data_IF_684892127457
#
_entry.id   IF_684892127457
#
_cell.length_a   1.000
_cell.length_b   1.000
_cell.length_c   1.000
_cell.angle_alpha   90.00
_cell.angle_beta   90.00
_cell.angle_gamma   90.00
#
_symmetry.space_group_name_H-M   'P 1'
#
loop_
_entity.id
_entity.type
_entity.pdbx_description
1 polymer ?
#
# COMPACT_ATOMS: atom_id res chain seq x y z
N UNK A 1 -19.50 -17.38 16.01
CA UNK A 1 -19.70 -16.32 16.71
C UNK A 1 -18.51 -15.67 17.62
N UNK A 2 -17.63 -16.76 17.84
CA UNK A 2 -16.95 -16.46 18.74
C UNK A 2 -15.39 -15.54 18.95
N UNK A 3 -15.36 -15.81 17.62
CA UNK A 3 -13.81 -14.80 16.59
C UNK A 3 -14.31 -13.71 16.96
N UNK A 4 -15.15 -12.93 17.12
CA UNK A 4 -15.82 -11.00 17.29
C UNK A 4 -15.27 -10.65 18.78
N UNK A 5 -15.49 -11.83 19.60
CA UNK A 5 -15.49 -11.10 21.18
C UNK A 5 -14.01 -10.38 21.40
N UNK A 6 -13.49 -9.36 21.95
CA UNK A 6 -11.88 -8.99 21.84
C UNK A 6 -11.53 -9.55 23.30
N UNK A 7 -12.50 -10.07 24.31
CA UNK A 7 -12.23 -10.47 25.40
C UNK A 7 -11.82 -11.61 25.37
N UNK A 8 -12.43 -12.47 24.68
CA UNK A 8 -12.17 -14.11 24.21
C UNK A 8 -10.84 -13.92 23.45
N UNK A 9 -10.86 -13.35 22.69
CA UNK A 9 -9.40 -12.83 22.08
C UNK A 9 -7.87 -12.48 22.60
N UNK A 10 -8.28 -11.97 23.64
CA UNK A 10 -7.24 -11.36 24.37
C UNK A 10 -7.27 -12.46 25.38
N UNK A 11 -7.56 -13.40 25.68
CA UNK A 11 -7.25 -14.67 26.46
C UNK A 11 -6.49 -15.84 25.62
N UNK A 12 -6.92 -15.81 24.27
CA UNK A 12 -6.34 -16.71 23.09
C UNK A 12 -5.06 -16.22 23.19
N UNK A 13 -4.84 -15.16 23.00
CA UNK A 13 -3.31 -14.37 22.52
C UNK A 13 -2.57 -14.30 24.00
N UNK A 14 -3.58 -14.35 25.01
CA UNK A 14 -2.64 -14.52 26.70
C UNK A 14 -2.30 -15.71 27.11
N UNK A 15 -3.05 -17.13 26.80
CA UNK A 15 -2.82 -18.61 26.33
C UNK A 15 -1.58 -18.57 25.94
N UNK A 16 -1.44 -18.03 24.59
CA UNK A 16 -0.86 -18.14 23.37
C UNK A 16 0.78 -17.76 23.60
N UNK A 17 1.03 -16.56 24.03
CA UNK A 17 2.38 -15.92 24.87
C UNK A 17 2.65 -17.05 25.81
N UNK A 18 1.37 -17.56 26.45
CA UNK A 18 2.34 -18.25 27.49
C UNK A 18 3.04 -19.25 27.39
N UNK A 19 1.93 -20.05 26.55
CA UNK A 19 2.77 -21.40 25.77
C UNK A 19 3.94 -20.89 25.03
N UNK A 20 3.56 -20.50 24.08
CA UNK A 20 5.28 -19.59 23.37
C UNK A 20 6.69 -19.26 24.18
N UNK A 21 6.02 -18.01 25.92
CA UNK A 21 7.45 -18.35 26.36
C UNK A 21 7.56 -19.34 27.20
N UNK A 22 7.05 -20.31 27.75
CA UNK A 22 7.83 -21.91 27.83
C UNK A 22 7.85 -22.42 27.30
N UNK A 23 7.84 -22.44 26.24
CA UNK A 23 8.77 -23.12 25.17
C UNK A 23 9.94 -23.00 24.26
N UNK A 24 10.31 -21.25 24.43
CA UNK A 24 11.34 -20.79 24.48
C UNK A 24 12.34 -20.18 25.44
N UNK A 25 11.64 -20.35 26.39
CA UNK A 25 12.47 -20.21 28.00
C UNK A 25 12.53 -21.83 28.83
N UNK A 26 12.68 -22.41 27.88
CA UNK A 26 12.85 -24.09 28.72
C UNK A 26 13.68 -24.03 30.27
N UNK A 27 12.51 -24.44 31.54
CA UNK A 27 14.05 -24.34 32.83
C UNK A 27 13.56 -25.66 32.95
N UNK A 28 14.98 -26.30 33.30
CA UNK A 28 15.81 -27.58 34.05
C UNK A 28 14.96 -27.96 34.87
N UNK A 29 14.72 -29.47 34.97
CA UNK A 29 13.60 -29.81 35.77
C UNK A 29 14.70 -30.34 37.39
N UNK A 30 15.95 -29.81 37.06
CA UNK A 30 16.77 -29.64 38.58
C UNK A 30 16.31 -28.24 39.09
N UNK A 31 15.58 -27.73 38.33
CA UNK A 31 15.37 -26.45 39.44
C UNK A 31 14.02 -25.98 39.22
N UNK A 32 13.17 -26.86 40.01
CA UNK A 32 11.78 -26.94 40.34
C UNK A 32 10.75 -25.32 40.79
N UNK A 33 11.70 -24.91 41.66
CA UNK A 33 11.01 -24.22 42.92
C UNK A 33 11.08 -22.77 41.49
N UNK A 34 12.19 -22.72 40.81
CA UNK A 34 12.15 -21.74 39.67
C UNK A 34 10.99 -21.95 38.44
N UNK A 35 10.76 -22.97 38.19
CA UNK A 35 9.85 -23.64 37.07
C UNK A 35 8.14 -22.90 37.91
N UNK A 36 8.08 -23.15 39.60
CA UNK A 36 7.14 -22.73 39.31
C UNK A 36 7.19 -21.37 39.83
N UNK A 37 7.78 -20.70 40.16
CA UNK A 37 8.01 -19.10 40.52
C UNK A 37 7.63 -18.51 38.90
N UNK A 38 8.57 -19.50 37.64
CA UNK A 38 8.37 -18.48 36.31
C UNK A 38 6.73 -18.73 36.04
N UNK A 39 6.14 -20.38 36.05
CA UNK A 39 4.59 -20.37 35.93
C UNK A 39 3.54 -19.72 36.95
N UNK A 40 4.20 -19.33 37.79
CA UNK A 40 3.36 -18.11 38.67
C UNK A 40 3.44 -16.66 38.24
N UNK A 41 4.64 -16.39 37.72
CA UNK A 41 4.91 -14.60 36.97
C UNK A 41 3.91 -15.33 35.87
N UNK A 42 4.17 -15.71 35.06
CA UNK A 42 3.33 -15.93 33.67
C UNK A 42 2.12 -15.90 34.20
N UNK A 43 1.32 -15.91 35.10
CA UNK A 43 -0.02 -16.08 35.34
C UNK A 43 -0.17 -14.51 36.31
N UNK A 44 0.64 -13.84 36.46
CA UNK A 44 0.15 -13.12 37.00
C UNK A 44 -0.49 -12.15 36.32
N UNK A 45 -1.93 -11.49 36.93
CA UNK A 45 -2.97 -10.37 35.62
C UNK A 45 -1.73 -9.31 35.00
N UNK A 46 -2.13 -8.73 34.17
CA UNK A 46 -1.50 -7.59 33.86
C UNK A 46 -0.17 -7.48 32.91
N UNK A 47 0.40 -9.10 33.97
CA UNK A 47 1.60 -9.00 33.24
C UNK A 47 1.82 -9.48 31.34
N UNK A 48 1.14 -10.03 30.84
CA UNK A 48 1.56 -10.57 29.33
C UNK A 48 0.40 -9.58 28.03
N UNK A 49 -1.07 -9.06 29.06
CA UNK A 49 -1.90 -8.24 28.54
C UNK A 49 -2.90 -7.75 29.87
N UNK A 50 -2.65 -6.41 29.25
CA UNK A 50 -4.05 -4.90 30.35
C UNK A 50 -5.12 -5.74 30.15
N UNK A 51 -5.62 -6.19 28.80
CA UNK A 51 -6.85 -6.25 28.15
C UNK A 51 -7.01 -5.61 26.99
N UNK A 52 -8.04 -5.78 26.15
CA UNK A 52 -8.44 -5.12 24.85
C UNK A 52 -8.90 -3.21 24.88
N UNK A 53 -8.08 -2.53 24.65
CA UNK A 53 -8.10 -1.11 24.98
C UNK A 53 -9.61 -0.85 23.89
N UNK A 54 -10.47 -0.15 24.17
CA UNK A 54 -11.47 0.40 23.79
C UNK A 54 -11.25 1.80 23.07
N UNK A 55 -10.96 2.15 22.10
CA UNK A 55 -11.07 3.93 22.19
C UNK A 55 -11.62 4.13 21.37
N UNK A 56 -12.84 5.68 21.51
CA UNK A 56 -13.90 5.77 20.42
C UNK A 56 -12.85 7.15 19.62
N UNK A 57 -12.46 6.78 18.63
CA UNK A 57 -11.67 7.48 18.11
C UNK A 57 -12.86 8.85 17.29
N UNK A 58 -12.82 9.71 17.69
CA UNK A 58 -13.55 11.00 16.76
C UNK A 58 -13.79 11.08 15.62
N UNK A 59 -14.69 11.31 15.04
CA UNK A 59 -14.73 11.08 13.43
C UNK A 59 -13.94 12.59 12.95
N UNK A 60 -13.12 12.13 11.51
CA UNK A 60 -12.31 12.94 10.89
C UNK A 60 -13.51 14.38 10.75
N UNK A 61 -13.16 15.43 10.58
CA UNK A 61 -13.83 16.61 9.76
C UNK A 61 -14.19 16.35 8.23
N UNK A 62 -15.03 16.21 7.63
CA UNK A 62 -15.75 16.19 6.23
C UNK A 62 -15.52 17.18 5.59
N UNK A 63 -15.03 17.33 3.98
CA UNK A 63 -14.71 18.32 3.13
C UNK A 63 -16.09 17.80 2.08
N UNK A 64 -16.11 18.08 0.71
CA UNK A 64 -16.73 17.91 -0.25
C UNK A 64 -16.22 16.43 -0.88
N UNK A 65 -17.11 16.08 -1.38
CA UNK A 65 -16.96 14.62 -1.64
C UNK A 65 -16.26 14.54 -3.66
N UNK A 66 -15.72 13.72 -4.18
CA UNK A 66 -15.36 13.54 -5.38
C UNK A 66 -16.11 14.16 -6.15
N UNK A 67 -17.38 13.87 -6.21
CA UNK A 67 -18.24 14.39 -6.90
C UNK A 67 -18.58 16.10 -7.11
N UNK A 68 -18.07 16.68 -6.10
CA UNK A 68 -18.61 18.25 -5.87
C UNK A 68 -17.27 18.63 -6.52
N UNK A 69 -15.85 17.87 -6.39
CA UNK A 69 -14.81 18.19 -7.01
C UNK A 69 -14.99 18.03 -8.36
N UNK A 70 -15.31 17.35 -9.05
CA UNK A 70 -15.13 16.88 -10.11
C UNK A 70 -16.52 17.71 -11.13
N UNK A 71 -17.08 17.54 -10.71
CA UNK A 71 -18.26 18.19 -11.11
C UNK A 71 -18.97 19.77 -11.07
N UNK A 72 -18.06 20.44 -10.11
CA UNK A 72 -18.13 21.48 -9.14
C UNK A 72 -18.14 22.85 -10.21
N UNK A 73 -18.36 24.18 -9.85
CA UNK A 73 -18.26 25.48 -10.48
C UNK A 73 -16.51 25.64 -11.22
N UNK A 74 -15.59 24.61 -10.09
CA UNK A 74 -14.09 24.84 -9.74
C UNK A 74 -14.03 23.88 -10.02
N UNK A 75 -13.90 22.61 -10.81
CA UNK A 75 -13.63 21.23 -11.10
C UNK A 75 -12.43 21.09 -10.83
N UNK A 76 -11.87 20.11 -9.84
CA UNK A 76 -10.45 20.03 -9.50
C UNK A 76 -10.00 18.86 -10.25
N UNK A 77 -11.20 17.77 -10.22
CA UNK A 77 -10.56 16.58 -10.46
C UNK A 77 -11.09 15.91 -12.07
N UNK A 78 -10.64 15.28 -12.58
CA UNK A 78 -10.83 14.74 -14.03
C UNK A 78 -12.14 14.12 -14.04
N UNK A 79 -12.91 14.36 -15.28
CA UNK A 79 -14.44 13.55 -15.04
C UNK A 79 -14.49 12.10 -14.78
N UNK A 80 -13.58 11.55 -15.17
CA UNK A 80 -13.57 9.83 -15.24
C UNK A 80 -13.57 9.30 -14.01
N UNK A 81 -13.53 10.41 -12.60
CA UNK A 81 -13.83 10.06 -11.75
C UNK A 81 -15.43 9.36 -11.02
N UNK A 82 -16.04 10.08 -12.51
CA UNK A 82 -17.18 9.44 -12.17
C UNK A 82 -17.46 7.33 -11.92
N UNK A 83 -16.44 7.12 -12.59
CA UNK A 83 -16.55 5.56 -12.45
C UNK A 83 -16.20 4.73 -11.61
N UNK A 84 -15.70 5.90 -10.05
CA UNK A 84 -15.46 5.06 -9.53
C UNK A 84 -16.99 4.53 -8.81
N UNK A 85 -17.06 3.60 -7.71
CA UNK A 85 -18.46 3.41 -7.07
C UNK A 85 -19.02 4.80 -6.45
N UNK A 86 -20.20 4.66 -6.41
CA UNK A 86 -21.44 5.62 -5.91
C UNK A 86 -20.84 6.05 -4.33
N UNK A 87 -21.04 4.76 -3.63
CA UNK A 87 -20.79 4.62 -2.27
C UNK A 87 -19.12 5.48 -1.71
N UNK A 88 -18.11 5.60 -2.82
CA UNK A 88 -17.09 6.22 -2.95
C UNK A 88 -17.01 7.73 -3.64
N UNK A 89 -17.61 7.85 -4.75
CA UNK A 89 -18.13 9.19 -5.45
C UNK A 89 -18.50 9.99 -4.83
N UNK A 90 -19.58 9.51 -4.22
CA UNK A 90 -20.82 10.79 -3.53
C UNK A 90 -20.56 10.71 -2.19
N UNK A 91 -19.16 10.08 -1.68
CA UNK A 91 -19.09 10.16 -0.34
C UNK A 91 -18.36 11.47 0.27
N UNK A 92 -18.46 12.04 1.29
CA UNK A 92 -18.22 13.32 1.65
C UNK A 92 -16.43 12.69 1.77
N UNK A 93 -15.56 13.39 1.50
CA UNK A 93 -13.54 12.78 1.72
C UNK A 93 -13.85 13.61 3.16
N UNK A 94 -12.75 13.23 4.03
CA UNK A 94 -12.21 13.61 5.24
C UNK A 94 -11.39 14.89 4.46
N UNK A 95 -11.33 16.03 5.34
CA UNK A 95 -10.65 17.23 5.17
C UNK A 95 -9.65 17.12 4.52
N UNK A 96 -8.68 16.45 5.56
CA UNK A 96 -7.38 16.36 5.17
C UNK A 96 -7.14 15.78 3.41
N UNK A 97 -8.01 14.89 3.13
CA UNK A 97 -8.21 14.24 1.71
C UNK A 97 -8.13 15.27 0.91
N UNK A 98 -9.36 16.19 0.96
CA UNK A 98 -9.29 16.99 0.33
C UNK A 98 -8.48 18.41 -0.15
N UNK A 99 -7.71 18.59 1.29
CA UNK A 99 -6.48 19.64 1.61
C UNK A 99 -5.34 19.13 0.72
N UNK A 100 -4.91 17.97 0.81
CA UNK A 100 -3.92 17.42 0.41
C UNK A 100 -4.29 17.05 -1.44
N UNK A 101 -5.38 16.99 -2.01
CA UNK A 101 -6.40 17.37 -2.99
C UNK A 101 -5.60 18.62 -4.25
N UNK A 102 -6.45 19.84 -3.04
CA UNK A 102 -6.05 20.85 -3.55
C UNK A 102 -4.19 21.38 -3.42
N UNK A 103 -3.69 21.25 -2.69
CA UNK A 103 -2.04 21.42 -2.46
C UNK A 103 -1.50 20.35 -3.75
N UNK A 104 -1.93 19.32 -4.05
CA UNK A 104 -1.42 18.69 -5.14
C UNK A 104 -1.82 18.46 -6.49
N UNK A 105 -3.15 18.94 -6.52
CA UNK A 105 -3.68 19.05 -7.94
C UNK A 105 -3.67 20.77 -8.64
N UNK A 106 -4.01 21.18 -7.51
CA UNK A 106 -4.48 22.75 -7.45
C UNK A 106 -3.08 23.38 -6.92
N UNK A 107 -2.32 23.21 -6.56
CA UNK A 107 -1.31 23.92 -6.44
C UNK A 107 -0.10 23.46 -6.83
N UNK A 108 0.13 21.91 -7.17
CA UNK A 108 1.20 21.38 -7.66
C UNK A 108 2.02 21.37 -6.42
N UNK A 109 1.96 21.29 -4.94
CA UNK A 109 3.22 21.19 -3.81
C UNK A 109 3.69 19.60 -3.20
N UNK A 110 4.58 20.14 -3.56
CA UNK A 110 4.95 18.33 -2.82
C UNK A 110 4.63 18.67 -0.99
N UNK A 111 3.66 17.87 -0.76
CA UNK A 111 2.86 17.37 0.08
C UNK A 111 3.50 16.35 1.26
N UNK A 112 3.44 16.90 2.72
CA UNK A 112 3.36 15.75 3.96
C UNK A 112 1.82 15.54 4.37
N UNK A 113 1.45 14.32 4.54
CA UNK A 113 0.26 14.43 4.98
C UNK A 113 0.63 13.72 6.29
N UNK A 114 0.33 14.13 7.56
CA UNK A 114 0.42 13.87 8.86
C UNK A 114 -0.81 13.79 9.59
N UNK A 115 -1.60 12.30 9.46
CA UNK A 115 -2.96 12.16 10.17
C UNK A 115 -2.59 10.29 11.16
N UNK A 116 -3.42 10.24 11.62
CA UNK A 116 -3.75 8.82 12.50
C UNK A 116 -4.38 8.26 11.94
N UNK A 117 -3.78 6.62 11.78
CA UNK A 117 -3.95 5.89 11.69
C UNK A 117 -5.05 5.02 11.35
N UNK A 118 -5.99 4.62 9.91
CA UNK A 118 -7.13 4.56 9.43
C UNK A 118 -7.94 5.92 9.18
N UNK A 119 -7.40 6.74 8.78
CA UNK A 119 -8.01 8.09 8.66
C UNK A 119 -8.07 8.14 7.04
N UNK A 120 -7.43 7.36 6.08
CA UNK A 120 -8.01 7.05 4.88
C UNK A 120 -6.61 8.33 4.00
N UNK A 121 -5.04 8.04 4.68
CA UNK A 121 -4.17 8.83 4.38
C UNK A 121 -4.27 8.14 2.83
N UNK A 122 -4.23 7.30 2.46
CA UNK A 122 -4.49 6.24 1.10
C UNK A 122 -4.38 7.43 -0.05
N UNK A 123 -5.76 7.68 -0.08
CA UNK A 123 -6.82 8.56 -0.84
C UNK A 123 -6.04 9.91 -1.01
N UNK A 124 -5.13 10.57 -0.28
CA UNK A 124 -4.46 11.31 -0.44
C UNK A 124 -3.53 11.71 -1.51
N UNK A 125 -2.68 10.43 -1.73
CA UNK A 125 -1.72 10.57 -2.92
C UNK A 125 -2.74 9.78 -3.78
N UNK A 126 -3.51 8.56 -3.88
CA UNK A 126 -3.79 7.71 -4.87
C UNK A 126 -5.35 8.52 -5.88
N UNK A 127 -5.66 9.70 -5.51
CA UNK A 127 -6.62 10.25 -6.11
C UNK A 127 -5.87 11.37 -7.16
N UNK A 128 -4.37 12.29 -6.44
CA UNK A 128 -3.76 12.86 -7.66
C UNK A 128 -3.05 11.82 -8.42
N UNK A 129 -2.56 10.80 -7.63
CA UNK A 129 -1.72 10.05 -9.12
C UNK A 129 -3.28 9.30 -10.03
N UNK A 130 -4.36 9.24 -9.81
CA UNK A 130 -5.09 8.72 -10.66
C UNK A 130 -5.37 10.14 -11.81
N UNK A 131 -5.93 11.25 -11.34
CA UNK A 131 -5.86 13.18 -11.71
C UNK A 131 -5.21 12.76 -12.52
N UNK A 132 -3.96 12.45 -12.47
CA UNK A 132 -2.60 13.12 -13.44
C UNK A 132 -2.18 12.16 -14.36
N UNK A 133 -2.75 11.00 -14.22
CA UNK A 133 -2.92 9.69 -15.20
C UNK A 133 -3.85 10.20 -16.02
N UNK A 134 -5.19 10.61 -15.83
CA UNK A 134 -6.07 10.56 -16.71
C UNK A 134 -6.33 11.69 -17.25
N UNK A 135 -5.46 12.46 -16.98
CA UNK A 135 -5.15 13.90 -17.82
C UNK A 135 -4.25 13.87 -18.98
N UNK A 136 -3.29 13.00 -18.63
CA UNK A 136 -2.66 11.92 -19.84
C UNK A 136 -2.83 12.24 -21.23
N UNK A 137 -2.87 12.62 -22.18
CA UNK A 137 -3.50 12.47 -23.93
C UNK A 137 -3.08 10.75 -23.87
N UNK A 138 -4.57 10.00 -24.37
CA UNK A 138 -4.50 8.93 -24.38
C UNK A 138 -3.40 8.15 -25.10
N UNK A 139 -2.89 8.80 -26.41
CA UNK A 139 -1.93 7.99 -27.44
C UNK A 139 -0.58 8.10 -26.20
N UNK A 140 -0.36 9.16 -25.18
CA UNK A 140 0.78 8.92 -24.59
C UNK A 140 0.88 7.99 -23.26
N UNK A 141 -0.48 8.01 -22.90
CA UNK A 141 -1.17 6.74 -21.63
C UNK A 141 -0.82 5.14 -22.23
N UNK A 142 -1.05 5.00 -23.00
CA UNK A 142 -1.22 3.86 -23.55
C UNK A 142 0.97 3.49 -23.96
N UNK A 143 1.59 4.25 -23.62
CA UNK A 143 3.15 3.96 -24.34
C UNK A 143 3.42 3.46 -22.43
N UNK A 144 4.33 2.37 -22.63
CA UNK A 144 4.96 2.21 -21.50
C UNK A 144 6.21 3.18 -20.97
N UNK A 145 5.79 2.93 -19.60
CA UNK A 145 6.97 3.92 -18.72
C UNK A 145 6.24 4.20 -17.26
N UNK A 146 7.12 4.24 -16.46
CA UNK A 146 7.18 4.93 -15.53
C UNK A 146 6.70 6.20 -15.14
N UNK A 147 5.41 6.23 -14.39
CA UNK A 147 4.68 7.73 -14.31
C UNK A 147 5.07 7.92 -12.67
N UNK A 148 4.55 6.92 -11.96
CA UNK A 148 4.65 6.76 -10.42
C UNK A 148 5.67 5.90 -9.85
N UNK A 149 6.27 6.21 -9.29
CA UNK A 149 7.08 5.20 -7.79
C UNK A 149 6.38 5.46 -6.58
N UNK A 150 5.92 4.47 -5.57
CA UNK A 150 5.20 4.17 -4.39
C UNK A 150 6.61 3.52 -4.03
N UNK A 151 6.92 3.79 -2.68
CA UNK A 151 8.03 3.09 -1.83
C UNK A 151 7.42 3.20 -0.55
N UNK A 152 7.26 1.66 -0.40
CA UNK A 152 6.74 1.18 1.03
C UNK A 152 7.69 0.58 1.83
N UNK A 153 7.88 0.45 2.90
CA UNK A 153 8.94 0.37 3.68
C UNK A 153 9.19 -1.53 3.90
N UNK A 154 7.96 -1.66 4.28
CA UNK A 154 7.74 -3.37 3.86
C UNK A 154 7.01 -3.82 2.83
N UNK A 155 8.13 -5.08 2.85
CA UNK A 155 6.61 -6.37 1.70
C UNK A 155 5.17 -6.54 2.05
N UNK A 156 5.14 -6.24 3.31
CA UNK A 156 3.83 -6.92 3.73
C UNK A 156 2.48 -5.60 3.46
N UNK A 157 3.15 -4.87 3.95
CA UNK A 157 2.31 -3.36 3.25
C UNK A 157 2.10 -3.24 2.00
N UNK A 158 3.16 -3.04 1.56
CA UNK A 158 3.30 -2.99 0.12
C UNK A 158 2.10 -3.96 -0.65
N UNK A 159 2.14 -4.98 -0.41
CA UNK A 159 1.10 -6.12 -0.72
C UNK A 159 -0.42 -5.94 -0.85
N UNK A 160 -0.57 -5.82 0.60
CA UNK A 160 -1.97 -5.04 1.25
C UNK A 160 -2.33 -3.74 0.54
N UNK A 161 -1.62 -3.06 0.29
CA UNK A 161 -1.98 -1.45 -0.03
C UNK A 161 -2.06 -2.30 -1.81
N UNK A 162 -1.29 -3.29 -2.61
CA UNK A 162 -0.87 -3.76 -3.84
C UNK A 162 -2.14 -4.04 -3.86
N UNK A 163 -3.18 -5.14 -3.28
CA UNK A 163 -4.33 -5.91 -3.10
C UNK A 163 -5.86 -4.66 -3.39
N UNK A 164 -6.05 -3.96 -1.76
CA UNK A 164 -6.93 -4.18 -1.32
C UNK A 164 -7.33 -2.26 -2.36
N UNK A 165 -6.15 -1.54 -2.55
CA UNK A 165 -5.90 -0.15 -3.26
C UNK A 165 -5.58 0.10 -4.88
N UNK A 166 -4.42 -0.45 -4.99
CA UNK A 166 -4.03 -0.20 -6.26
C UNK A 166 -4.46 -0.72 -7.46
N UNK A 167 -4.55 -2.25 -6.97
CA UNK A 167 -5.00 -2.58 -8.40
C UNK A 167 -6.39 -2.92 -8.42
N UNK A 168 -7.39 -2.92 -7.33
CA UNK A 168 -8.77 -2.46 -7.65
C UNK A 168 -9.06 -1.44 -8.58
N UNK A 169 -8.22 0.11 -8.03
CA UNK A 169 -8.38 1.13 -8.75
C UNK A 169 -7.52 0.98 -10.29
N UNK A 170 -7.08 0.86 -10.41
CA UNK A 170 -5.55 1.18 -11.72
C UNK A 170 -5.87 0.35 -12.49
N UNK A 171 -5.81 -0.98 -12.04
CA UNK A 171 -6.26 -2.37 -13.04
C UNK A 171 -7.61 -3.19 -12.95
N UNK A 172 -8.32 -2.79 -12.01
CA UNK A 172 -9.94 -3.24 -12.33
C UNK A 172 -10.83 -1.59 -12.70
N UNK A 173 -11.31 -0.53 -11.85
CA UNK A 173 -11.89 0.43 -12.12
C UNK A 173 -11.65 1.14 -13.25
N UNK A 174 -10.37 1.34 -13.35
CA UNK A 174 -9.46 2.00 -14.40
C UNK A 174 -8.53 1.20 -15.64
N UNK A 175 -8.66 0.10 -15.26
CA UNK A 175 -8.13 -0.78 -16.36
C UNK A 175 -8.31 -0.79 -17.95
N UNK A 176 -9.53 -0.15 -18.51
CA UNK A 176 -9.71 0.30 -19.55
C UNK A 176 -9.25 1.52 -19.82
N UNK A 177 -8.20 2.13 -19.27
CA UNK A 177 -7.88 3.51 -19.58
C UNK A 177 -6.39 3.18 -19.73
N UNK A 178 -5.65 2.28 -19.97
CA UNK A 178 -4.57 1.54 -20.41
C UNK A 178 -3.72 2.16 -19.73
N UNK A 179 -3.92 2.27 -18.12
CA UNK A 179 -2.95 2.77 -16.85
C UNK A 179 -2.86 0.78 -16.69
N UNK A 180 -1.14 0.80 -16.07
CA UNK A 180 -0.41 -0.36 -16.09
C UNK A 180 0.24 -0.31 -14.58
N UNK A 181 0.21 -1.28 -13.38
CA UNK A 181 0.34 -1.46 -12.05
C UNK A 181 1.38 -2.32 -12.47
N UNK A 182 2.80 -2.13 -11.86
CA UNK A 182 3.58 -3.40 -11.38
C UNK A 182 4.63 -3.43 -9.86
N UNK A 183 4.74 -4.38 -9.59
CA UNK A 183 4.92 -4.66 -8.35
C UNK A 183 6.50 -5.22 -8.69
N UNK A 184 7.62 -4.51 -8.10
CA UNK A 184 9.03 -5.05 -7.86
C UNK A 184 9.70 -4.87 -6.43
N UNK A 185 8.95 -6.28 -6.18
CA UNK A 185 10.05 -5.96 -4.52
C UNK A 185 10.87 -7.21 -4.88
N UNK A 186 11.75 -7.83 -3.64
CA UNK A 186 12.47 -8.90 -3.34
C UNK A 186 11.53 -10.30 -3.62
N UNK A 187 10.24 -10.23 -3.56
CA UNK A 187 9.06 -11.33 -3.99
C UNK A 187 9.04 -11.16 -5.12
N UNK A 188 8.52 -10.79 -6.41
CA UNK A 188 8.66 -10.90 -7.38
C UNK A 188 9.41 -11.44 -8.57
N UNK A 189 8.44 -12.82 -8.81
CA UNK A 189 9.72 -13.31 -9.89
C UNK A 189 10.37 -12.51 -10.81
N UNK A 190 11.49 -13.72 -11.53
CA UNK A 190 12.27 -12.79 -12.52
C UNK A 190 11.63 -13.25 -13.89
N UNK A 191 11.65 -14.65 -13.64
CA UNK A 191 11.12 -15.38 -15.34
C UNK A 191 10.62 -16.53 -14.87
N UNK A 192 8.96 -16.16 -14.15
CA UNK A 192 7.95 -17.19 -13.85
C UNK A 192 7.13 -16.99 -15.51
N UNK A 193 6.19 -18.52 -15.68
CA UNK A 193 5.19 -18.38 -16.31
C UNK A 193 4.11 -17.29 -15.63
N UNK A 194 3.28 -16.45 -16.22
CA UNK A 194 2.34 -15.52 -15.81
C UNK A 194 1.42 -16.67 -15.48
N UNK A 195 0.82 -17.73 -16.24
CA UNK A 195 -0.50 -18.55 -15.88
C UNK A 195 0.14 -18.84 -14.47
N UNK A 196 1.38 -19.40 -14.08
CA UNK A 196 1.66 -19.94 -12.53
C UNK A 196 1.71 -18.43 -11.21
N UNK A 197 1.94 -17.26 -11.68
CA UNK A 197 1.52 -15.89 -10.53
C UNK A 197 0.07 -15.70 -10.74
N UNK A 198 -0.70 -15.92 -11.40
CA UNK A 198 -2.18 -15.84 -11.60
C UNK A 198 -2.96 -16.92 -10.54
N UNK A 199 -1.73 -17.54 -10.85
CA UNK A 199 -2.62 -19.10 -10.18
C UNK A 199 -2.25 -18.84 -8.66
N UNK A 200 -1.33 -18.50 -8.00
CA UNK A 200 -0.89 -18.26 -7.11
C UNK A 200 -1.71 -16.68 -6.57
N UNK A 201 -2.20 -16.12 -7.08
CA UNK A 201 -2.62 -14.63 -6.68
C UNK A 201 -3.75 -15.20 -6.75
N UNK A 202 -4.58 -15.98 -7.61
CA UNK A 202 -6.07 -15.69 -7.62
C UNK A 202 -6.02 -16.95 -6.34
N UNK A 203 -5.18 -17.64 -5.70
CA UNK A 203 -5.37 -18.73 -4.71
C UNK A 203 -4.85 -17.93 -2.90
N UNK A 204 -4.72 -16.44 -3.10
CA UNK A 204 -4.49 -16.12 -2.36
C UNK A 204 -5.97 -14.91 -1.60
N UNK A 205 -6.14 -15.44 -0.84
CA UNK A 205 -7.23 -15.03 0.18
C UNK A 205 -8.00 -13.10 0.23
N UNK A 206 -6.71 -12.83 0.60
CA UNK A 206 -6.50 -11.15 0.68
C UNK A 206 -7.09 -10.72 -0.87
N UNK A 207 -6.31 -11.41 -1.93
CA UNK A 207 -6.78 -10.67 -3.29
C UNK A 207 -8.12 -11.01 -3.28
N UNK A 208 -8.79 -12.13 -3.33
CA UNK A 208 -9.85 -12.65 -4.02
C UNK A 208 -11.34 -11.84 -2.80
N UNK A 209 -10.98 -11.42 -1.73
CA UNK A 209 -12.00 -10.53 -0.65
C UNK A 209 -11.85 -9.25 -1.31
N UNK A 210 -10.84 -8.80 -2.17
CA UNK A 210 -11.10 -6.90 -2.72
C UNK A 210 -11.29 -6.69 -4.19
N UNK A 211 -12.21 -7.12 -4.71
CA UNK A 211 -12.63 -6.60 -5.97
C UNK A 211 -13.21 -5.31 -6.07
N UNK A 212 -12.84 -4.46 -6.97
CA UNK A 212 -13.38 -2.90 -7.55
C UNK A 212 -14.68 -2.65 -6.95
N UNK A 213 -15.55 -3.61 -7.54
CA UNK A 213 -17.22 -3.87 -7.33
C UNK A 213 -17.43 -4.51 -6.51
N UNK A 214 -17.03 -5.12 -5.43
CA UNK A 214 -17.70 -6.29 -4.82
C UNK A 214 -18.68 -7.81 -5.23
N UNK A 215 -18.21 -7.70 -6.32
CA UNK A 215 -18.77 -8.90 -6.98
C UNK A 215 -17.47 -9.94 -7.45
N UNK A 216 -16.49 -9.64 -6.63
CA UNK A 216 -15.23 -10.70 -6.86
C UNK A 216 -14.28 -10.68 -7.72
N UNK A 217 -12.97 -11.51 -8.10
CA UNK A 217 -12.23 -11.41 -9.19
C UNK A 217 -12.35 -12.79 -9.78
N UNK A 218 -12.87 -12.64 -11.21
CA UNK A 218 -12.99 -13.43 -12.13
C UNK A 218 -11.82 -13.98 -12.72
N UNK A 219 -10.66 -13.12 -12.85
CA UNK A 219 -9.55 -13.43 -13.50
C UNK A 219 -8.38 -12.10 -13.07
N UNK A 220 -7.31 -12.32 -12.79
CA UNK A 220 -5.83 -11.30 -12.85
C UNK A 220 -6.10 -10.46 -13.81
N UNK A 221 -6.26 -8.64 -13.80
CA UNK A 221 -6.10 -7.58 -14.37
C UNK A 221 -5.05 -7.95 -15.49
N UNK A 222 -4.94 -7.52 -17.06
CA UNK A 222 -4.22 -8.17 -17.77
C UNK A 222 -3.10 -7.12 -17.80
N UNK A 223 -3.29 -5.91 -17.46
CA UNK A 223 -2.88 -4.21 -17.06
C UNK A 223 -1.87 -4.50 -16.07
N UNK A 224 -1.80 -5.60 -14.94
CA UNK A 224 -0.92 -5.89 -13.63
C UNK A 224 0.18 -6.56 -14.26
N UNK A 225 1.37 -6.44 -14.57
CA UNK A 225 2.99 -6.80 -14.22
C UNK A 225 3.07 -7.58 -13.28
N UNK A 226 3.05 -8.96 -14.00
CA UNK A 226 3.60 -10.02 -12.19
C UNK A 226 4.80 -9.96 -11.93
N UNK A 227 5.61 -10.13 -13.44
CA UNK A 227 6.98 -10.57 -12.98
C UNK A 227 7.84 -9.53 -13.64
N UNK A 228 9.16 -9.83 -13.42
CA UNK A 228 10.39 -8.73 -13.77
C UNK A 228 10.82 -8.01 -15.02
N UNK A 229 10.48 -9.87 -15.72
CA UNK A 229 10.73 -10.12 -17.23
C UNK A 229 9.51 -8.95 -17.44
N UNK A 230 8.35 -8.89 -17.65
CA UNK A 230 7.13 -8.29 -18.01
C UNK A 230 7.39 -6.91 -17.68
N UNK A 231 7.52 -6.23 -16.59
CA UNK A 231 7.86 -5.02 -16.36
C UNK A 231 9.22 -4.40 -17.24
N UNK A 232 10.51 -5.51 -17.87
CA UNK A 232 11.58 -4.91 -17.97
C UNK A 232 11.06 -4.86 -19.21
N UNK A 233 10.46 -5.28 -19.98
CA UNK A 233 10.17 -5.78 -21.81
C UNK A 233 8.76 -4.24 -21.65
N UNK A 234 7.79 -4.03 -20.61
CA UNK A 234 6.98 -2.82 -20.77
C UNK A 234 6.86 -2.31 -18.81
N UNK A 235 7.50 -1.21 -19.32
CA UNK A 235 7.77 -0.64 -17.80
C UNK A 235 6.21 -0.42 -17.59
N UNK A 236 5.56 0.14 -16.08
CA UNK A 236 4.37 -0.16 -15.77
C UNK A 236 4.44 1.37 -14.92
N UNK A 237 3.19 1.71 -15.50
CA UNK A 237 2.86 3.29 -15.05
C UNK A 237 3.15 3.36 -13.88
N UNK A 238 2.13 2.46 -12.59
CA UNK A 238 2.53 2.79 -11.40
C UNK A 238 3.52 1.58 -10.91
N UNK A 239 4.80 2.01 -10.63
CA UNK A 239 5.53 0.85 -9.91
C UNK A 239 5.84 0.60 -8.32
N UNK A 240 4.98 0.10 -7.76
CA UNK A 240 5.38 -0.45 -6.42
C UNK A 240 6.46 -1.09 -6.02
N UNK A 241 7.51 -0.87 -4.78
CA UNK A 241 8.61 -0.92 -4.68
C UNK A 241 8.99 -1.03 -3.11
N UNK A 242 10.51 -0.95 -1.92
CA UNK A 242 10.69 -0.60 -1.22
C UNK A 242 12.11 -0.06 -1.35
N UNK A 243 12.66 0.19 -0.23
CA UNK A 243 14.31 1.67 -0.43
C UNK A 243 15.15 0.12 -1.25
N UNK A 244 15.38 -0.68 -0.69
CA UNK A 244 16.05 -1.32 -1.08
C UNK A 244 16.39 -1.99 -2.43
N UNK A 245 15.01 -2.25 -2.95
CA UNK A 245 14.87 -3.03 -4.37
C UNK A 245 14.69 -1.63 -5.41
N UNK A 246 14.70 -0.53 -4.90
CA UNK A 246 14.41 0.78 -5.53
C UNK A 246 16.39 1.03 -5.74
N UNK A 247 16.94 0.70 -4.93
CA UNK A 247 18.35 1.02 -5.12
C UNK A 247 18.90 0.17 -5.91
N UNK A 248 18.31 -1.52 -5.95
CA UNK A 248 18.33 -2.29 -7.16
C UNK A 248 18.38 -2.04 -8.16
N UNK A 249 16.92 -1.08 -8.04
CA UNK A 249 16.96 -0.78 -9.64
C UNK A 249 17.35 0.08 -10.22
N UNK A 250 18.06 1.49 -9.46
CA UNK A 250 19.07 2.52 -9.87
C UNK A 250 20.40 2.07 -9.69
N UNK A 251 21.23 0.95 -9.18
CA UNK A 251 22.23 0.67 -9.49
C UNK A 251 22.49 -0.30 -10.78
N UNK A 252 21.81 -1.24 -11.12
CA UNK A 252 22.10 -2.48 -11.78
C UNK A 252 21.61 -2.24 -13.40
N UNK A 253 22.86 -2.11 -14.21
CA UNK A 253 22.61 -1.91 -15.37
C UNK A 253 21.30 -2.51 -16.50
N UNK A 254 20.91 -3.67 -16.26
CA UNK A 254 20.36 -4.70 -16.63
C UNK A 254 18.81 -4.45 -16.33
N UNK A 255 18.84 -3.44 -15.14
CA UNK A 255 17.29 -2.58 -14.95
C UNK A 255 17.12 -1.70 -15.14
N UNK A 256 17.69 -0.89 -16.45
CA UNK A 256 17.92 -0.11 -17.00
C UNK A 256 16.86 0.51 -18.24
N UNK A 257 16.40 -0.68 -18.90
CA UNK A 257 15.20 -0.78 -19.58
C UNK A 257 14.03 -0.61 -18.76
N UNK A 258 13.71 -0.64 -17.04
CA UNK A 258 12.56 -0.20 -16.85
C UNK A 258 12.07 1.28 -16.44
N UNK A 259 13.11 2.12 -16.27
CA UNK A 259 12.97 3.63 -16.62
C UNK A 259 13.33 4.30 -18.18
N UNK A 260 12.90 3.12 -19.33
CA UNK A 260 13.17 3.57 -20.61
C UNK A 260 11.36 4.41 -20.43
N UNK A 261 11.44 5.58 -21.43
CA UNK A 261 10.18 6.25 -21.27
C UNK A 261 9.74 6.94 -20.23
N UNK A 262 10.06 6.55 -18.64
CA UNK A 262 9.89 7.19 -18.00
C UNK A 262 9.54 9.31 -17.76
N UNK A 263 8.37 8.89 -17.62
CA UNK A 263 7.51 10.39 -17.00
C UNK A 263 7.09 10.56 -16.02
N UNK A 264 8.21 10.63 -15.10
CA UNK A 264 8.07 10.67 -13.86
C UNK A 264 7.20 11.86 -13.12
N UNK A 265 6.06 11.20 -12.80
CA UNK A 265 4.82 12.53 -12.06
C UNK A 265 4.85 12.70 -10.43
N UNK A 266 5.17 11.41 -9.80
CA UNK A 266 5.04 11.18 -8.68
C UNK A 266 6.38 10.36 -7.98
N UNK A 267 6.73 11.22 -6.89
CA UNK A 267 6.84 9.42 -5.99
C UNK A 267 6.51 9.84 -4.57
N UNK A 268 5.90 8.36 -4.37
CA UNK A 268 5.26 8.77 -2.58
C UNK A 268 6.24 7.95 -1.77
N UNK A 269 6.75 8.18 -0.95
CA UNK A 269 7.45 7.83 0.38
C UNK A 269 6.04 7.13 1.49
N UNK A 270 5.56 5.71 1.49
CA UNK A 270 4.59 5.73 2.76
C UNK A 270 5.56 5.26 3.87
N UNK A 271 4.76 5.83 5.08
CA UNK A 271 4.96 5.92 6.64
C UNK A 271 6.47 6.66 6.47
N UNK A 272 6.81 7.51 6.69
CA UNK A 272 7.75 9.01 6.08
C UNK A 272 9.18 8.94 7.33
N UNK A 273 7.83 8.73 8.98
CA UNK A 273 8.39 8.34 9.95
C UNK A 273 9.38 7.19 9.88
N UNK A 274 9.04 6.30 9.44
CA UNK A 274 9.89 4.60 9.65
C UNK A 274 11.40 5.10 9.04
N UNK A 275 11.39 6.05 8.33
CA UNK A 275 12.98 6.32 8.18
C UNK A 275 13.18 7.45 9.16
N UNK A 276 14.71 6.73 9.58
CA UNK A 276 15.37 7.44 11.08
C UNK A 276 16.76 6.79 10.56
N UNK A 277 17.60 8.23 11.18
CA UNK A 277 19.55 7.85 11.25
C UNK A 277 19.58 7.80 10.07
N UNK A 278 20.59 6.66 9.89
CA UNK A 278 21.22 6.27 8.59
C UNK A 278 20.60 5.88 7.64
N UNK A 279 19.27 5.03 7.89
CA UNK A 279 18.36 4.70 6.83
C UNK A 279 17.85 6.04 6.12
N UNK A 280 17.39 7.34 6.84
CA UNK A 280 16.94 7.97 6.38
C UNK A 280 17.51 9.31 5.55
N UNK A 281 19.33 9.02 5.70
CA UNK A 281 20.27 9.51 4.80
C UNK A 281 20.20 8.75 3.14
N UNK A 282 19.94 7.43 3.74
CA UNK A 282 20.29 6.31 2.65
C UNK A 282 19.03 6.77 1.73
N UNK A 283 18.21 6.60 2.06
CA UNK A 283 16.65 6.82 1.29
C UNK A 283 16.72 8.51 0.88
N UNK A 284 17.19 9.34 1.16
CA UNK A 284 17.36 10.81 0.99
C UNK A 284 18.67 10.66 -0.97
N UNK A 285 19.54 9.84 -0.45
CA UNK A 285 20.94 10.10 -1.56
C UNK A 285 20.28 8.93 -2.07
N UNK A 286 19.32 7.91 -2.08
CA UNK A 286 18.35 7.25 -3.50
C UNK A 286 17.82 8.20 -4.02
N UNK A 287 16.54 9.26 -3.33
CA UNK A 287 15.86 9.81 -4.02
C UNK A 287 16.62 10.56 -4.94
N UNK A 288 17.62 11.38 -4.45
CA UNK A 288 18.71 11.94 -5.73
C UNK A 288 18.84 11.47 -6.79
N UNK A 289 19.46 9.87 -6.98
CA UNK A 289 19.68 9.45 -7.54
C UNK A 289 18.25 8.80 -8.53
N UNK A 290 17.33 8.65 -7.86
CA UNK A 290 16.48 8.30 -8.62
C UNK A 290 15.90 9.35 -9.82
N UNK A 291 15.75 11.14 -9.02
CA UNK A 291 15.71 12.11 -10.20
C UNK A 291 16.69 12.28 -10.91
N UNK A 292 18.21 12.48 -10.79
CA UNK A 292 19.45 12.68 -11.63
C UNK A 292 19.21 11.58 -12.97
N UNK A 293 18.49 10.09 -12.44
CA UNK A 293 18.26 9.08 -13.32
C UNK A 293 17.43 9.36 -14.46
N UNK A 294 15.83 9.93 -13.97
CA UNK A 294 15.24 10.12 -14.83
C UNK A 294 14.77 11.68 -15.29
N UNK A 295 15.46 12.13 -14.92
CA UNK A 295 15.67 13.77 -15.82
C UNK A 295 15.30 14.87 -14.45
#
# INVERSE_FOLDING_TARGET
>A
MTERNPLHLADEIAETIRRYLKASLPISDRFPELRKAFDAALRQPDLLLKGPFIESLPDFVKGRSLKDLAEGPNALLHDDFKRLNRGIYDRPLHSHQEEALQAIIGGGENTIVATGTGSGKTECFLYPILDALLREPEVDRYKPGVRVVLVYPLNALANDQLYKRLVPLFAGTFGGQGITVGRYTGLTPRSAKRENEEARIMGDPLFTATPPDGMGWSNVPTNWLLTRDEMLARPPHVLVTNYAMLEHLLLFPKNASLFHGCKLKFVVLDEVHTYAGAQATEVAFLLRKLFKRVG
#
